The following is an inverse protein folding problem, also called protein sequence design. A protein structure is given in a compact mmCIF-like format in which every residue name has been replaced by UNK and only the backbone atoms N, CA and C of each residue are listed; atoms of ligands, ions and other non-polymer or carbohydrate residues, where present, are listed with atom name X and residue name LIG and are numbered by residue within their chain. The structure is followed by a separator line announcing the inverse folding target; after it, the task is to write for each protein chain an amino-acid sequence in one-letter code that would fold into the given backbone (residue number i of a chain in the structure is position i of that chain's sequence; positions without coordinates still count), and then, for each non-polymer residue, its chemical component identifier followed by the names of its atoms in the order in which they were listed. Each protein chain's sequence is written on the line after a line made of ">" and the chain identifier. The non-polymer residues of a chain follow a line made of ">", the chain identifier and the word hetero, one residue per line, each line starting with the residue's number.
data_IF_600407167467
#
_entry.id   IF_600407167467
#
_cell.length_a   1.000
_cell.length_b   1.000
_cell.length_c   1.000
_cell.angle_alpha   90.00
_cell.angle_beta   90.00
_cell.angle_gamma   90.00
#
_symmetry.space_group_name_H-M   'P 1'
#
loop_
_entity.id
_entity.type
_entity.pdbx_description
1 polymer ?
#
# COMPACT_ATOMS: atom_id res chain seq x y z
N UNK A 1 -59.21 18.59 8.34
CA UNK A 1 -58.50 17.99 7.07
C UNK A 1 -56.96 18.33 8.05
N UNK A 2 -56.22 17.53 7.89
CA UNK A 2 -54.71 17.36 8.62
C UNK A 2 -53.94 17.15 7.19
N UNK A 3 -53.14 17.84 6.72
CA UNK A 3 -52.33 17.91 6.08
C UNK A 3 -50.60 17.24 6.23
N UNK A 4 -50.68 15.59 5.87
CA UNK A 4 -49.70 14.90 6.36
C UNK A 4 -48.72 14.91 5.36
N UNK A 5 -47.94 15.75 4.96
CA UNK A 5 -46.91 16.42 4.36
C UNK A 5 -45.80 16.10 5.22
N UNK A 6 -44.80 14.62 5.54
CA UNK A 6 -43.79 14.30 6.31
C UNK A 6 -42.85 14.58 5.29
N UNK A 7 -42.09 15.52 5.12
CA UNK A 7 -40.92 16.08 4.75
C UNK A 7 -40.04 15.30 4.72
N UNK A 8 -39.80 14.48 3.49
CA UNK A 8 -38.61 13.30 3.65
C UNK A 8 -37.29 14.06 3.98
N UNK A 9 -36.75 13.48 4.37
CA UNK A 9 -35.49 13.73 5.41
C UNK A 9 -34.80 13.46 4.52
N UNK A 10 -32.92 14.50 4.48
CA UNK A 10 -32.27 14.65 3.17
C UNK A 10 -31.40 13.49 3.50
N UNK A 11 -31.58 12.62 2.63
CA UNK A 11 -30.64 11.30 1.99
C UNK A 11 -29.32 11.73 2.05
N UNK A 12 -28.97 12.05 3.41
CA UNK A 12 -27.62 11.79 4.09
C UNK A 12 -26.68 11.20 3.25
N UNK A 13 -26.17 12.01 2.44
CA UNK A 13 -24.94 12.07 1.78
C UNK A 13 -23.47 11.25 2.06
N UNK A 14 -23.90 10.10 2.61
CA UNK A 14 -22.70 9.27 3.54
C UNK A 14 -21.21 9.78 1.91
N UNK A 15 -20.78 10.39 2.53
CA UNK A 15 -19.27 10.82 1.87
C UNK A 15 -18.76 9.10 1.95
N UNK A 16 -17.64 9.30 0.59
CA UNK A 16 -16.85 7.96 0.50
C UNK A 16 -16.18 7.62 2.28
N UNK A 17 -16.78 5.94 1.64
CA UNK A 17 -15.92 4.97 3.45
C UNK A 17 -14.12 5.17 2.81
N UNK A 18 -13.92 5.38 4.03
CA UNK A 18 -12.43 4.87 4.20
C UNK A 18 -11.51 4.06 5.18
N UNK A 19 -10.58 3.39 4.63
CA UNK A 19 -9.77 2.40 4.69
C UNK A 19 -8.62 3.26 5.11
N UNK A 20 -7.88 2.48 6.30
CA UNK A 20 -6.35 2.72 6.53
C UNK A 20 -5.59 1.59 6.26
N UNK A 21 -5.01 0.89 5.83
CA UNK A 21 -3.36 0.39 5.50
C UNK A 21 -2.57 0.92 7.25
N UNK A 22 -1.60 -0.45 7.32
CA UNK A 22 -0.81 0.39 7.74
C UNK A 22 0.50 -0.62 8.16
N UNK A 23 1.47 0.04 7.63
CA UNK A 23 2.59 -0.39 7.54
C UNK A 23 3.76 -0.09 9.01
N UNK A 24 3.96 -1.50 9.80
CA UNK A 24 4.56 -1.35 10.98
C UNK A 24 6.24 -1.54 10.48
N UNK A 25 6.51 -0.95 10.72
CA UNK A 25 8.52 -1.56 10.59
C UNK A 25 9.30 -1.86 11.62
N UNK A 26 9.25 -2.91 11.78
CA UNK A 26 10.27 -3.56 12.70
C UNK A 26 11.42 -3.78 12.67
N UNK A 27 12.27 -4.00 11.54
CA UNK A 27 13.82 -4.30 11.57
C UNK A 27 14.18 -2.72 10.00
N UNK A 28 15.38 -2.16 10.75
CA UNK A 28 15.76 -1.34 9.85
C UNK A 28 17.34 -1.79 9.49
N UNK A 29 17.62 -2.29 8.54
CA UNK A 29 19.13 -3.22 8.28
C UNK A 29 19.39 -1.98 7.56
N UNK A 30 20.80 -2.78 6.74
CA UNK A 30 21.99 -1.89 5.76
C UNK A 30 21.29 -1.64 4.86
N UNK A 31 20.62 -2.75 4.12
CA UNK A 31 19.93 -2.21 2.89
C UNK A 31 18.71 -2.06 2.75
N UNK A 32 17.85 -2.31 3.68
CA UNK A 32 16.49 -2.40 3.65
C UNK A 32 15.98 -2.51 4.67
N UNK A 33 14.47 -2.13 4.90
CA UNK A 33 13.50 -1.86 5.52
C UNK A 33 12.52 -3.30 5.58
N UNK A 34 12.16 -3.72 6.98
CA UNK A 34 11.13 -4.70 6.67
C UNK A 34 10.01 -4.19 7.83
N UNK A 35 8.84 -4.70 7.79
CA UNK A 35 7.43 -4.44 8.03
C UNK A 35 6.83 -5.26 7.78
N UNK A 36 5.30 -4.68 8.94
CA UNK A 36 4.40 -5.70 8.64
C UNK A 36 3.30 -4.87 8.50
N UNK A 37 2.72 -5.18 7.11
CA UNK A 37 1.15 -4.61 6.29
C UNK A 37 0.37 -5.02 7.28
N UNK A 38 -0.50 -4.25 7.69
CA UNK A 38 -1.85 -4.41 8.46
C UNK A 38 -3.22 -3.74 8.15
N UNK A 39 -4.50 -3.89 8.48
CA UNK A 39 -5.72 -3.23 8.48
C UNK A 39 -6.25 -3.48 9.97
N UNK A 40 -6.90 -2.13 10.70
CA UNK A 40 -7.39 -2.38 11.81
C UNK A 40 -8.97 -2.99 10.93
N UNK A 41 -9.73 -4.12 10.91
CA UNK A 41 -10.87 -4.52 11.21
C UNK A 41 -11.70 -4.50 12.66
N UNK A 42 -12.92 -5.15 12.56
CA UNK A 42 -13.91 -5.30 13.53
C UNK A 42 -13.55 -6.00 14.73
N UNK A 43 -12.31 -6.93 14.02
CA UNK A 43 -12.00 -8.02 15.57
C UNK A 43 -10.66 -7.61 15.80
N UNK A 44 -10.35 -6.45 15.30
CA UNK A 44 -8.84 -5.92 15.82
C UNK A 44 -7.84 -5.57 14.49
N UNK A 45 -6.74 -5.59 15.01
CA UNK A 45 -5.79 -5.81 13.61
C UNK A 45 -5.64 -7.01 12.53
N UNK A 46 -5.68 -6.78 11.68
CA UNK A 46 -5.86 -7.75 10.44
C UNK A 46 -4.15 -7.81 9.51
N UNK A 47 -3.60 -9.18 9.78
CA UNK A 47 -2.45 -9.15 9.17
C UNK A 47 -2.86 -9.11 7.50
N UNK A 48 -1.97 -8.28 6.57
CA UNK A 48 -2.27 -8.67 5.37
C UNK A 48 -0.90 -9.02 4.53
N UNK A 49 0.16 -8.36 4.89
CA UNK A 49 1.32 -8.83 4.18
C UNK A 49 2.73 -8.59 5.24
N UNK A 50 3.93 -9.19 4.50
CA UNK A 50 4.90 -8.56 5.44
C UNK A 50 5.31 -7.61 4.24
N UNK A 51 6.35 -6.48 4.52
CA UNK A 51 6.86 -5.49 3.50
C UNK A 51 8.14 -5.50 3.24
N UNK A 52 8.80 -4.71 2.23
CA UNK A 52 10.40 -4.50 2.36
C UNK A 52 10.14 -3.40 1.73
N UNK A 53 11.01 -1.97 1.94
CA UNK A 53 11.50 -0.87 1.27
C UNK A 53 12.92 -0.72 1.68
N UNK A 54 13.05 0.29 0.59
CA UNK A 54 15.08 0.65 1.02
C UNK A 54 15.66 0.69 2.26
N UNK A 55 16.47 1.13 2.57
CA UNK A 55 16.87 1.25 4.14
C UNK A 55 16.76 2.85 4.60
N UNK A 56 16.65 3.08 6.21
CA UNK A 56 16.76 4.29 6.17
C UNK A 56 17.49 5.29 5.86
N UNK A 57 17.54 6.24 5.52
CA UNK A 57 18.38 8.02 5.58
C UNK A 57 17.81 8.57 5.76
N UNK A 58 18.74 9.59 6.90
CA UNK A 58 18.43 11.05 6.77
C UNK A 58 18.31 11.95 5.96
N UNK A 59 19.41 11.72 4.78
CA UNK A 59 19.03 12.84 3.73
C UNK A 59 19.04 11.64 2.23
N UNK A 60 17.96 12.14 1.49
CA UNK A 60 17.02 10.93 0.48
C UNK A 60 18.26 10.61 -0.20
N UNK A 61 18.41 9.72 -0.74
CA UNK A 61 19.37 9.13 -2.20
C UNK A 61 18.33 8.66 -2.52
N UNK A 62 18.52 8.80 -3.84
CA UNK A 62 17.39 8.57 -5.16
C UNK A 62 17.56 7.08 -5.45
N UNK A 63 16.60 6.20 -5.12
CA UNK A 63 16.34 4.84 -5.34
C UNK A 63 17.05 3.82 -3.78
N UNK A 64 17.39 4.46 -2.90
CA UNK A 64 18.07 4.25 -2.00
C UNK A 64 17.67 4.42 -0.83
N UNK A 65 16.14 5.18 -0.17
CA UNK A 65 15.61 5.88 0.47
C UNK A 65 14.09 5.06 0.55
N UNK A 66 13.75 4.39 2.28
CA UNK A 66 12.33 4.17 2.40
C UNK A 66 11.78 5.17 2.52
N UNK A 67 10.27 5.13 2.29
CA UNK A 67 9.06 6.11 2.71
C UNK A 67 9.28 6.38 3.88
N UNK A 68 8.88 7.89 3.86
CA UNK A 68 8.92 9.00 4.88
C UNK A 68 8.27 8.64 5.59
N UNK A 69 8.20 8.34 7.29
CA UNK A 69 7.05 8.27 8.00
C UNK A 69 5.90 9.20 7.93
N UNK A 70 4.55 9.03 8.10
CA UNK A 70 3.19 9.49 7.27
C UNK A 70 2.37 8.75 7.41
N UNK A 71 0.78 9.57 6.68
CA UNK A 71 -0.32 8.71 6.40
C UNK A 71 -0.54 9.56 5.02
N UNK A 72 -0.50 8.25 3.74
CA UNK A 72 -0.68 8.96 2.53
C UNK A 72 -1.94 8.30 1.70
N UNK A 73 -2.55 9.27 0.93
CA UNK A 73 -3.71 8.66 0.07
C UNK A 73 -2.89 7.51 -1.18
N UNK A 74 -4.16 6.51 -1.26
CA UNK A 74 -3.66 5.78 -2.63
C UNK A 74 -4.67 5.71 -3.27
N UNK A 75 -4.14 5.45 -4.92
CA UNK A 75 -5.33 5.74 -5.64
C UNK A 75 -4.54 4.95 -6.57
N UNK A 76 -5.70 4.33 -7.85
CA UNK A 76 -5.08 4.07 -8.83
C UNK A 76 -4.38 4.71 -10.21
N UNK A 77 -2.91 3.83 -10.52
CA UNK A 77 -2.41 4.44 -11.71
C UNK A 77 -2.90 3.82 -12.66
N UNK A 78 -3.09 4.19 -13.93
CA UNK A 78 -3.35 3.92 -15.17
C UNK A 78 -2.10 4.08 -16.01
N UNK A 79 -1.00 4.50 -15.82
CA UNK A 79 -0.42 4.48 -17.10
C UNK A 79 1.43 3.77 -16.66
N UNK A 80 2.05 4.12 -17.86
CA UNK A 80 3.45 3.80 -17.00
C UNK A 80 3.79 2.49 -17.35
N UNK A 81 5.11 2.14 -17.27
CA UNK A 81 5.77 0.76 -17.34
C UNK A 81 5.58 -0.20 -16.27
N UNK A 82 5.33 0.01 -15.15
CA UNK A 82 4.36 -0.87 -14.02
C UNK A 82 3.32 -1.33 -14.37
N UNK A 83 2.37 -0.12 -14.81
CA UNK A 83 1.07 -0.19 -15.03
C UNK A 83 0.65 -1.87 -16.71
N UNK A 84 1.99 -1.12 -17.49
CA UNK A 84 1.80 -1.88 -18.72
C UNK A 84 2.18 -3.41 -18.26
N UNK A 85 3.48 -3.51 -17.61
CA UNK A 85 3.34 -5.23 -17.51
C UNK A 85 3.05 -5.92 -16.79
N UNK A 86 1.90 -5.11 -15.40
CA UNK A 86 1.05 -5.95 -14.65
C UNK A 86 -0.43 -6.11 -15.45
N UNK A 87 -0.68 -5.25 -16.79
CA UNK A 87 -1.87 -5.27 -17.27
C UNK A 87 -1.70 -6.98 -18.18
N UNK A 88 -0.23 -6.98 -19.06
CA UNK A 88 0.23 -8.02 -19.32
C UNK A 88 0.14 -9.41 -18.44
N UNK A 89 0.89 -9.28 -17.58
CA UNK A 89 1.00 -10.66 -16.63
C UNK A 89 -0.07 -11.22 -15.63
N UNK A 90 -1.11 -9.95 -15.53
CA UNK A 90 -2.12 -10.69 -14.43
C UNK A 90 -3.88 -10.49 -15.53
N UNK A 91 -3.37 -9.99 -16.26
CA UNK A 91 -4.75 -9.11 -17.07
C UNK A 91 -5.77 -8.35 -17.37
N UNK A 92 -6.23 -8.02 -18.06
CA UNK A 92 -7.18 -6.97 -17.46
C UNK A 92 -8.52 -7.72 -18.11
N UNK A 93 -9.57 -7.16 -17.45
CA UNK A 93 -10.09 -6.28 -16.07
C UNK A 93 -9.37 -6.70 -15.10
N UNK A 94 -8.70 -7.79 -14.32
CA UNK A 94 -8.04 -8.27 -13.10
C UNK A 94 -7.59 -6.88 -12.46
N UNK A 95 -6.62 -6.32 -13.28
CA UNK A 95 -5.13 -5.44 -13.20
C UNK A 95 -5.96 -3.87 -13.74
N UNK A 96 -6.60 -3.14 -12.62
CA UNK A 96 -7.24 -1.82 -12.57
C UNK A 96 -6.69 -0.61 -12.79
N UNK A 97 -5.22 -0.75 -12.93
CA UNK A 97 -4.44 -0.04 -12.17
C UNK A 97 -3.46 -0.30 -10.69
N UNK A 98 -2.01 0.39 -10.87
CA UNK A 98 -0.91 0.16 -10.20
C UNK A 98 -1.61 1.26 -8.56
N UNK A 99 -1.32 0.31 -7.64
CA UNK A 99 -1.55 1.04 -6.21
C UNK A 99 -0.53 1.97 -5.82
N UNK A 100 -0.80 3.56 -6.10
CA UNK A 100 -0.36 5.05 -6.35
C UNK A 100 0.19 5.49 -5.17
N UNK A 101 0.65 5.56 -4.14
CA UNK A 101 0.89 6.27 -2.91
C UNK A 101 1.26 7.88 -3.35
N UNK A 102 0.05 8.64 -3.01
CA UNK A 102 0.38 10.21 -3.50
C UNK A 102 0.99 10.90 -2.18
N UNK A 103 1.13 11.82 -2.89
CA UNK A 103 1.91 13.11 -2.21
C UNK A 103 3.49 12.82 -1.34
N UNK A 104 3.97 11.88 -1.76
CA UNK A 104 5.12 11.38 -0.43
C UNK A 104 6.13 12.34 -0.76
N UNK A 105 6.77 13.27 0.38
CA UNK A 105 7.70 14.37 0.01
C UNK A 105 9.17 13.79 -0.37
N UNK A 106 9.21 14.42 -1.41
CA UNK A 106 10.53 13.95 -2.11
C UNK A 106 10.47 13.20 -2.77
N UNK A 107 9.79 12.23 -3.12
CA UNK A 107 9.19 11.18 -3.78
C UNK A 107 8.07 11.17 -5.19
N UNK A 108 8.41 10.52 -6.17
CA UNK A 108 7.43 10.54 -7.56
C UNK A 108 7.22 9.08 -7.83
N UNK A 109 5.94 8.59 -7.70
CA UNK A 109 5.45 7.95 -8.27
C UNK A 109 5.78 6.08 -7.25
N UNK A 110 5.41 6.38 -6.05
CA UNK A 110 5.63 5.27 -5.10
C UNK A 110 4.48 4.12 -5.49
N UNK A 111 5.14 3.01 -5.49
CA UNK A 111 4.00 2.53 -5.87
C UNK A 111 4.15 0.95 -5.15
N UNK A 112 3.15 0.17 -4.94
CA UNK A 112 2.83 -1.23 -4.04
C UNK A 112 3.07 -2.37 -4.97
N UNK A 113 4.14 -2.86 -5.09
CA UNK A 113 4.28 -4.37 -6.42
C UNK A 113 4.69 -5.28 -5.85
N UNK A 114 5.26 -6.20 -6.57
CA UNK A 114 5.59 -7.52 -6.02
C UNK A 114 7.24 -6.85 -6.07
N UNK A 115 8.27 -7.98 -5.66
CA UNK A 115 9.31 -7.95 -5.47
C UNK A 115 10.25 -8.96 -3.83
N UNK A 116 11.19 -9.11 -4.32
CA UNK A 116 12.14 -9.90 -3.08
C UNK A 116 12.92 -9.50 -2.01
N UNK A 117 13.53 -8.48 -2.65
CA UNK A 117 14.85 -7.66 -2.70
C UNK A 117 14.84 -6.12 -2.38
N UNK A 118 16.14 -5.71 -1.77
CA UNK A 118 15.81 -3.94 -2.04
C UNK A 118 16.07 -3.98 -3.64
N UNK A 119 16.75 -4.44 -4.22
CA UNK A 119 17.28 -4.70 -5.64
C UNK A 119 16.28 -4.53 -7.15
N UNK A 120 14.95 -4.85 -6.37
CA UNK A 120 13.46 -4.81 -6.80
C UNK A 120 12.70 -3.95 -6.57
N UNK A 121 13.28 -2.75 -5.70
CA UNK A 121 12.68 -1.54 -5.40
C UNK A 121 13.02 -0.48 -5.55
N UNK A 122 13.10 0.81 -5.81
CA UNK A 122 13.26 1.99 -5.83
C UNK A 122 12.88 3.18 -5.18
N UNK A 123 12.46 2.87 -3.70
CA UNK A 123 11.58 4.07 -3.44
C UNK A 123 10.20 3.55 -2.93
N UNK A 124 9.68 2.20 -3.59
CA UNK A 124 8.70 1.35 -3.61
C UNK A 124 8.39 0.67 -2.64
N UNK A 125 7.24 -0.33 -2.10
CA UNK A 125 6.76 -0.57 -1.18
C UNK A 125 6.73 -2.26 -2.06
N UNK A 126 7.08 -3.11 -1.03
CA UNK A 126 7.43 -4.71 -1.66
C UNK A 126 6.40 -5.58 -0.63
N UNK A 127 5.40 -5.94 -1.04
CA UNK A 127 4.78 -6.77 -0.42
C UNK A 127 5.20 -8.60 -0.78
N UNK A 128 4.52 -9.34 0.86
CA UNK A 128 4.80 -10.51 0.58
C UNK A 128 4.30 -11.49 1.58
N UNK A 129 4.19 -12.79 1.81
CA UNK A 129 3.75 -13.58 2.46
C UNK A 129 5.07 -14.42 3.51
N UNK A 130 5.70 -13.98 3.49
CA UNK A 130 6.57 -14.70 3.75
C UNK A 130 8.17 -13.32 4.10
N UNK A 131 8.95 -13.20 5.54
CA UNK A 131 10.33 -12.87 5.48
C UNK A 131 11.02 -13.06 6.02
N UNK A 132 12.36 -12.82 5.68
CA UNK A 132 13.73 -13.34 6.57
C UNK A 132 14.48 -12.29 7.42
N UNK A 133 15.22 -11.90 8.21
CA UNK A 133 15.76 -11.01 8.56
C UNK A 133 17.01 -9.92 7.84
N UNK A 134 16.98 -8.90 8.16
CA UNK A 134 18.12 -8.06 7.52
C UNK A 134 18.97 -7.92 8.07
N UNK A 135 19.44 -8.32 8.93
CA UNK A 135 20.41 -7.27 10.45
C UNK A 135 21.89 -7.80 10.21
N UNK A 136 21.73 -9.48 9.72
CA UNK A 136 23.24 -10.18 9.37
C UNK A 136 22.90 -10.92 7.92
N UNK A 137 22.16 -9.91 7.18
CA UNK A 137 21.57 -10.67 5.84
C UNK A 137 21.18 -9.72 5.17
N UNK A 138 21.20 -9.60 3.81
CA UNK A 138 20.03 -8.75 2.91
C UNK A 138 19.01 -9.36 3.23
N UNK A 139 18.02 -8.64 3.25
CA UNK A 139 16.71 -8.30 3.89
C UNK A 139 16.40 -9.33 2.54
N UNK A 140 15.12 -10.22 2.67
CA UNK A 140 14.28 -10.61 1.62
C UNK A 140 13.33 -11.20 2.10
N UNK A 141 11.98 -10.93 1.25
CA UNK A 141 10.75 -11.19 1.04
C UNK A 141 10.08 -12.58 0.24
N UNK A 142 9.07 -13.40 0.66
CA UNK A 142 9.05 -14.57 -0.35
C UNK A 142 7.53 -14.56 -0.38
N UNK A 143 7.20 -15.30 -1.89
CA UNK A 143 5.70 -15.43 -2.43
C UNK A 143 4.95 -14.21 -2.40
N UNK A 144 5.97 -13.57 -3.04
CA UNK A 144 5.64 -11.86 -2.90
C UNK A 144 4.31 -11.60 -4.15
N UNK A 145 3.91 -12.03 -5.26
CA UNK A 145 3.38 -12.23 -6.18
C UNK A 145 1.88 -13.05 -5.55
N UNK A 146 2.06 -14.04 -4.31
CA UNK A 146 0.88 -14.52 -4.09
C UNK A 146 0.34 -13.56 -2.83
N UNK A 147 0.75 -13.27 -2.38
CA UNK A 147 0.45 -11.91 -1.53
C UNK A 147 0.22 -10.41 -2.04
N UNK A 148 0.58 -10.31 -2.97
CA UNK A 148 0.56 -8.90 -4.07
C UNK A 148 -1.13 -9.47 -4.44
N UNK A 149 -1.25 -10.37 -5.17
CA UNK A 149 -2.78 -10.71 -6.10
C UNK A 149 -3.69 -11.02 -4.69
N UNK A 150 -3.36 -11.32 -3.59
CA UNK A 150 -4.56 -11.47 -2.68
C UNK A 150 -4.82 -10.32 -2.20
N UNK A 151 -3.88 -9.42 -1.75
CA UNK A 151 -4.37 -7.67 -1.11
C UNK A 151 -4.91 -7.42 -2.44
N UNK A 152 -4.03 -6.84 -3.30
CA UNK A 152 -4.10 -6.03 -4.62
C UNK A 152 -6.27 -6.07 -5.09
N UNK A 153 -6.56 -7.24 -5.22
CA UNK A 153 -7.84 -7.59 -5.36
C UNK A 153 -9.37 -6.55 -4.70
N UNK A 154 -9.01 -6.83 -2.90
CA UNK A 154 -9.86 -5.98 -1.91
C UNK A 154 -9.54 -4.16 -2.26
N UNK A 155 -8.15 -4.01 -2.31
CA UNK A 155 -7.31 -2.56 -2.33
C UNK A 155 -8.21 -2.05 -3.50
N UNK A 156 -7.38 -2.70 -4.65
CA UNK A 156 -8.35 -2.00 -6.16
C UNK A 156 -9.71 -1.88 -6.03
N UNK A 157 -10.41 -2.69 -6.28
CA UNK A 157 -12.20 -2.58 -5.93
C UNK A 157 -12.47 -1.68 -5.06
N UNK A 158 -12.31 -1.40 -3.85
CA UNK A 158 -12.45 -0.31 -2.83
C UNK A 158 -12.14 0.56 -3.39
N UNK A 159 -11.10 1.16 -4.20
CA UNK A 159 -10.62 2.76 -4.77
C UNK A 159 -11.49 2.75 -5.97
N UNK A 160 -12.03 1.42 -6.50
CA UNK A 160 -12.74 1.76 -7.91
C UNK A 160 -14.39 2.13 -7.46
N UNK A 161 -14.95 1.34 -6.35
CA UNK A 161 -16.38 2.22 -6.01
C UNK A 161 -16.47 3.01 -5.28
N UNK A 162 -15.53 4.18 -5.25
CA UNK A 162 -15.34 5.48 -5.32
C UNK A 162 -14.80 5.96 -3.66
N UNK A 163 -14.20 4.93 -2.88
CA UNK A 163 -13.92 5.06 -1.95
C UNK A 163 -12.43 5.28 -1.28
N UNK A 164 -12.20 6.36 -0.15
CA UNK A 164 -10.90 6.54 0.14
C UNK A 164 -10.38 5.21 0.31
N UNK A 165 -8.44 5.24 0.13
CA UNK A 165 -7.44 4.31 0.36
C UNK A 165 -6.59 4.83 1.25
N UNK A 166 -6.57 4.92 2.11
CA UNK A 166 -4.78 5.70 2.89
C UNK A 166 -3.83 4.80 3.31
N UNK A 167 -2.25 5.23 3.60
CA UNK A 167 -1.50 3.94 4.13
C UNK A 167 -0.56 5.00 4.88
N UNK A 168 -0.56 4.60 6.25
CA UNK A 168 -0.16 5.00 7.41
C UNK A 168 1.78 3.74 7.30
N UNK A 169 2.71 4.62 7.23
CA UNK A 169 4.06 4.39 7.78
C UNK A 169 4.58 4.49 9.24
N UNK A 170 4.88 3.44 10.22
CA UNK A 170 5.22 3.85 11.60
C UNK A 170 6.32 3.27 11.40
N UNK A 171 7.77 3.64 12.26
CA UNK A 171 8.79 3.23 12.71
C UNK A 171 8.33 2.61 14.19
N UNK A 172 9.18 1.30 14.51
CA UNK A 172 8.97 1.06 15.98
C UNK A 172 10.07 1.02 16.77
N UNK A 173 10.92 1.11 15.88
CA UNK A 173 12.51 1.17 16.15
C UNK A 173 13.24 2.44 16.80
#
# INVERSE_FOLDING_TARGET
>A
MLNLFRESDPIDIMGPDERNIEVLRYSSGADSTLGILSENGSMGREFLAYTLEDEFREEKVSAETRIPEGTYNVKLRTEGGFHNRYSQKFGVPWHKGMLHVQDVPGFEYILIHTGNTDENTAGCLLVADSSTQNITKNGFIGASVAAYKRLYSSLAQWIVDGNKLTITYIDYD
#
